data_IF_998243140894
#
_entry.id   IF_998243140894
#
_cell.length_a   1.000
_cell.length_b   1.000
_cell.length_c   1.000
_cell.angle_alpha   90.00
_cell.angle_beta   90.00
_cell.angle_gamma   90.00
#
_symmetry.space_group_name_H-M   'P 1'
#
loop_
_entity.id
_entity.type
_entity.pdbx_description
1 polymer ?
#
# COMPACT_ATOMS: atom_id res chain seq x y z
N UNK A 1 -48.98 -31.11 11.26
CA UNK A 1 -48.15 -31.57 12.41
C UNK A 1 -47.15 -32.71 11.54
N UNK A 2 -47.64 -33.71 10.47
CA UNK A 2 -47.04 -34.62 9.91
C UNK A 2 -45.25 -33.93 8.99
N UNK A 3 -45.55 -32.76 8.36
CA UNK A 3 -44.14 -32.30 7.88
C UNK A 3 -43.31 -32.80 8.78
N UNK A 4 -42.91 -32.16 10.28
CA UNK A 4 -42.05 -32.82 11.28
C UNK A 4 -41.59 -33.74 11.72
N UNK A 5 -43.01 -34.69 11.33
CA UNK A 5 -42.45 -36.11 11.61
C UNK A 5 -41.37 -36.68 10.19
N UNK A 6 -42.43 -36.33 9.07
CA UNK A 6 -41.15 -36.92 8.13
C UNK A 6 -39.77 -35.92 8.16
N UNK A 7 -39.70 -34.58 8.49
CA UNK A 7 -38.41 -34.24 8.47
C UNK A 7 -37.07 -35.04 9.68
N UNK A 8 -37.99 -35.09 10.71
CA UNK A 8 -37.62 -36.19 11.64
C UNK A 8 -36.87 -37.67 11.40
N UNK A 9 -37.67 -38.25 10.82
CA UNK A 9 -38.01 -39.38 9.55
C UNK A 9 -36.32 -39.34 8.87
N UNK A 10 -36.34 -38.57 8.00
CA UNK A 10 -35.45 -38.08 7.25
C UNK A 10 -33.85 -37.62 7.94
N UNK A 11 -34.61 -37.08 8.97
CA UNK A 11 -33.00 -36.58 9.67
C UNK A 11 -32.34 -37.54 10.23
N UNK A 12 -33.44 -38.32 10.57
CA UNK A 12 -32.44 -40.05 11.52
C UNK A 12 -32.49 -41.01 10.48
N UNK A 13 -32.30 -41.28 9.38
CA UNK A 13 -32.36 -41.93 8.56
C UNK A 13 -30.79 -41.10 7.63
N UNK A 14 -30.52 -39.92 7.47
CA UNK A 14 -29.23 -39.59 6.91
C UNK A 14 -28.20 -38.88 8.05
N UNK A 15 -28.60 -39.37 9.55
CA UNK A 15 -28.11 -38.71 10.55
C UNK A 15 -26.87 -38.85 10.04
N UNK A 16 -25.80 -39.45 9.74
CA UNK A 16 -24.42 -39.70 9.16
C UNK A 16 -23.99 -38.47 8.21
N UNK A 17 -24.78 -38.62 7.50
CA UNK A 17 -24.43 -37.81 6.38
C UNK A 17 -25.08 -35.91 6.25
N UNK A 18 -25.62 -35.38 7.31
CA UNK A 18 -25.85 -34.46 7.87
C UNK A 18 -25.13 -34.08 9.09
N UNK A 19 -24.24 -34.80 9.37
CA UNK A 19 -23.41 -34.89 10.67
C UNK A 19 -22.05 -34.47 9.96
N UNK A 20 -22.17 -35.28 9.27
CA UNK A 20 -20.85 -34.98 8.29
C UNK A 20 -20.80 -33.88 7.30
N UNK A 21 -22.23 -33.56 6.76
CA UNK A 21 -21.74 -31.82 5.93
C UNK A 21 -22.05 -30.88 7.06
N UNK A 22 -22.59 -31.19 8.34
CA UNK A 22 -22.37 -30.07 9.20
C UNK A 22 -20.97 -29.93 9.85
N UNK A 23 -20.00 -30.61 9.89
CA UNK A 23 -18.85 -30.65 10.01
C UNK A 23 -17.76 -30.28 8.68
N UNK A 24 -18.51 -30.58 8.10
CA UNK A 24 -17.19 -30.30 6.40
C UNK A 24 -17.32 -28.66 6.27
N UNK A 25 -18.85 -28.03 6.53
CA UNK A 25 -19.50 -27.00 7.01
C UNK A 25 -18.80 -25.79 7.79
N UNK A 26 -18.58 -26.49 8.82
CA UNK A 26 -17.78 -26.10 10.33
C UNK A 26 -16.40 -25.73 10.30
N UNK A 27 -15.60 -27.24 9.48
CA UNK A 27 -14.01 -26.99 8.80
C UNK A 27 -14.06 -26.34 7.89
N UNK A 28 -14.77 -26.09 6.45
CA UNK A 28 -14.60 -25.11 6.07
C UNK A 28 -15.14 -23.69 5.88
N UNK A 29 -16.01 -23.56 6.88
CA UNK A 29 -16.58 -21.63 6.52
C UNK A 29 -16.21 -21.32 8.23
N UNK A 30 -16.39 -22.07 9.13
CA UNK A 30 -16.18 -21.68 10.57
C UNK A 30 -14.70 -22.00 10.89
N UNK A 31 -14.06 -22.82 10.86
CA UNK A 31 -13.11 -23.27 11.37
C UNK A 31 -12.16 -22.16 10.42
N UNK A 32 -10.75 -21.78 10.61
CA UNK A 32 -9.86 -20.60 10.35
C UNK A 32 -9.63 -20.96 9.14
N UNK A 33 -10.09 -21.82 7.97
CA UNK A 33 -8.98 -21.94 6.71
C UNK A 33 -10.23 -21.44 5.72
N UNK A 34 -10.95 -20.06 5.66
CA UNK A 34 -11.23 -19.31 4.60
C UNK A 34 -10.82 -19.13 3.68
N UNK A 35 -10.77 -19.76 2.52
CA UNK A 35 -10.15 -19.29 0.70
C UNK A 35 -10.35 -17.65 0.72
N UNK A 36 -11.68 -17.11 1.77
CA UNK A 36 -11.70 -15.78 2.09
C UNK A 36 -10.67 -14.70 2.90
N UNK A 37 -10.33 -15.68 3.85
CA UNK A 37 -8.98 -14.90 4.07
C UNK A 37 -7.45 -14.49 3.23
N UNK A 38 -7.53 -16.20 2.28
CA UNK A 38 -6.51 -16.33 1.51
C UNK A 38 -6.28 -15.09 0.18
N UNK A 39 -7.69 -14.96 -0.24
CA UNK A 39 -8.00 -13.97 -1.16
C UNK A 39 -7.98 -12.56 -0.65
N UNK A 40 -8.34 -12.39 0.99
CA UNK A 40 -7.90 -10.69 1.06
C UNK A 40 -6.27 -10.98 1.09
N UNK A 41 -5.39 -11.48 1.73
CA UNK A 41 -3.85 -11.76 1.61
C UNK A 41 -3.61 -11.96 0.45
N UNK A 42 -4.00 -11.96 -0.68
CA UNK A 42 -3.74 -12.18 -2.27
C UNK A 42 -3.49 -10.83 -2.42
N UNK A 43 -4.74 -9.66 -2.62
CA UNK A 43 -5.14 -8.59 -2.54
C UNK A 43 -4.17 -7.44 -1.84
N UNK A 44 -3.89 -7.89 -0.55
CA UNK A 44 -3.15 -7.05 0.69
C UNK A 44 -1.66 -7.06 0.06
N UNK A 45 -0.98 -8.44 0.01
CA UNK A 45 0.31 -8.23 -1.39
C UNK A 45 0.61 -7.74 -2.23
N UNK A 46 -0.76 -7.70 -3.30
CA UNK A 46 -1.01 -7.14 -4.47
C UNK A 46 -0.27 -5.72 -4.21
N UNK A 47 -1.47 -5.06 -3.54
CA UNK A 47 -1.25 -3.79 -3.03
C UNK A 47 -0.32 -3.38 -2.63
N UNK A 48 0.15 -4.12 -1.60
CA UNK A 48 1.86 -3.32 -0.61
C UNK A 48 2.95 -3.35 -2.15
N UNK A 49 3.16 -5.14 -3.40
CA UNK A 49 3.91 -4.77 -4.11
C UNK A 49 3.89 -3.73 -4.87
N UNK A 50 2.85 -3.52 -5.46
CA UNK A 50 2.09 -2.05 -6.29
C UNK A 50 2.89 -0.50 -5.62
N UNK A 51 2.55 -0.85 -4.34
CA UNK A 51 3.09 0.29 -3.87
C UNK A 51 4.88 0.75 -3.62
N UNK A 52 5.43 -0.24 -3.57
CA UNK A 52 6.85 -0.59 -3.60
C UNK A 52 7.49 -0.26 -4.72
N UNK A 53 6.66 -0.67 -5.65
CA UNK A 53 7.48 -0.84 -7.07
C UNK A 53 7.04 0.93 -7.65
N UNK A 54 5.77 1.48 -7.38
CA UNK A 54 5.63 3.07 -7.72
C UNK A 54 6.72 3.97 -6.70
N UNK A 55 7.24 3.31 -5.53
CA UNK A 55 7.85 4.57 -4.72
C UNK A 55 9.39 3.78 -5.72
N UNK A 56 9.76 3.07 -5.60
CA UNK A 56 11.01 2.59 -6.43
C UNK A 56 11.38 3.23 -7.73
N UNK A 57 10.33 3.31 -8.63
CA UNK A 57 10.45 3.68 -9.73
C UNK A 57 10.87 5.64 -9.18
N UNK A 58 10.11 6.21 -8.78
CA UNK A 58 9.53 7.33 -8.46
C UNK A 58 10.92 7.95 -7.56
N UNK A 59 11.76 7.13 -6.89
CA UNK A 59 12.82 7.16 -6.04
C UNK A 59 13.84 7.42 -7.66
N UNK A 60 14.27 6.44 -8.11
CA UNK A 60 15.19 6.07 -9.41
C UNK A 60 14.89 7.08 -10.25
N UNK A 61 13.18 8.21 -10.51
CA UNK A 61 13.43 8.95 -11.50
C UNK A 61 14.00 10.64 -10.69
N UNK A 62 13.55 10.57 -9.34
CA UNK A 62 14.32 11.46 -8.41
C UNK A 62 15.69 11.79 -8.51
N UNK A 63 16.29 10.46 -8.49
CA UNK A 63 17.53 10.52 -7.62
C UNK A 63 18.16 10.41 -9.47
N UNK A 64 17.60 10.34 -10.56
CA UNK A 64 18.13 10.60 -12.01
C UNK A 64 18.14 12.32 -11.90
N UNK A 65 17.32 12.70 -12.04
CA UNK A 65 17.07 14.53 -12.11
C UNK A 65 17.99 15.03 -10.88
N UNK A 66 18.10 14.48 -9.19
CA UNK A 66 18.80 14.76 -8.35
C UNK A 66 20.22 14.49 -8.82
N UNK A 67 20.65 13.61 -9.87
CA UNK A 67 22.21 13.54 -10.56
C UNK A 67 22.72 14.29 -11.17
N UNK A 68 21.16 14.39 -12.18
CA UNK A 68 21.34 15.95 -13.61
C UNK A 68 21.71 17.14 -13.05
N UNK A 69 20.76 17.31 -11.77
CA UNK A 69 20.94 18.76 -10.86
C UNK A 69 22.20 18.96 -10.50
N UNK A 70 22.70 17.75 -9.83
CA UNK A 70 23.94 17.73 -9.22
C UNK A 70 25.29 17.87 -10.07
N UNK A 71 25.43 17.40 -11.35
CA UNK A 71 26.21 17.21 -12.36
C UNK A 71 26.45 18.37 -12.61
N UNK A 72 25.38 19.74 -12.65
CA UNK A 72 25.05 20.90 -13.22
C UNK A 72 25.54 21.38 -11.18
N UNK A 73 26.66 21.52 -11.27
CA UNK A 73 26.96 22.86 -9.87
C UNK A 73 26.61 23.90 -9.87
N UNK A 74 26.27 24.26 -11.43
CA UNK A 74 26.00 26.32 -11.20
C UNK A 74 24.32 25.96 -10.65
N UNK A 75 23.23 25.25 -11.34
CA UNK A 75 22.00 25.03 -10.60
C UNK A 75 21.40 25.13 -9.28
N UNK A 76 22.81 23.95 -8.74
CA UNK A 76 22.38 23.96 -7.32
C UNK A 76 22.88 25.36 -6.77
N UNK A 77 23.63 25.86 -6.96
CA UNK A 77 24.21 27.20 -6.73
C UNK A 77 23.34 28.02 -6.76
N UNK A 78 22.62 28.12 -7.69
CA UNK A 78 22.16 29.07 -8.60
C UNK A 78 20.30 29.09 -7.20
N UNK A 79 19.64 27.87 -7.14
CA UNK A 79 18.92 28.01 -6.20
C UNK A 79 19.31 27.87 -4.75
N UNK A 80 20.55 27.64 -4.63
CA UNK A 80 21.00 28.03 -2.97
C UNK A 80 20.95 29.44 -2.56
N UNK A 81 21.37 30.26 -3.81
CA UNK A 81 21.54 31.64 -3.75
C UNK A 81 20.50 32.32 -3.77
N UNK A 82 19.07 31.74 -4.54
CA UNK A 82 18.15 32.73 -4.84
C UNK A 82 16.93 32.08 -3.77
N UNK A 83 16.62 31.08 -3.47
CA UNK A 83 15.62 30.53 -2.98
C UNK A 83 15.97 30.17 -1.74
N UNK A 84 17.28 30.41 -0.52
CA UNK A 84 17.90 30.28 0.39
C UNK A 84 19.31 30.95 0.92
N UNK A 85 19.66 31.98 0.23
CA UNK A 85 20.13 33.36 0.57
C UNK A 85 21.48 32.58 1.03
N UNK A 86 21.94 31.75 0.66
CA UNK A 86 22.88 30.88 1.12
C UNK A 86 24.67 31.80 0.32
N UNK A 87 25.87 31.97 1.72
CA UNK A 87 26.74 32.55 0.77
C UNK A 87 27.88 31.24 1.41
N UNK A 88 29.17 31.73 0.93
CA UNK A 88 30.32 31.31 1.15
C UNK A 88 30.81 31.95 2.31
N UNK A 89 32.01 31.73 3.05
CA UNK A 89 32.09 32.44 4.19
C UNK A 89 33.30 33.42 3.80
N UNK A 90 33.35 33.42 2.94
CA UNK A 90 34.49 34.82 2.08
C UNK A 90 33.54 36.05 1.21
N UNK A 91 32.27 35.35 1.02
CA UNK A 91 31.71 36.64 0.06
C UNK A 91 30.43 37.74 0.37
N UNK A 92 30.64 38.47 0.44
CA UNK A 92 29.77 39.82 0.88
C UNK A 92 28.38 39.59 -0.33
N UNK A 93 27.33 39.69 0.23
CA UNK A 93 26.43 39.66 -0.95
C UNK A 93 25.53 40.96 -0.30
N UNK A 94 25.06 41.19 -1.73
CA UNK A 94 24.46 42.71 -1.70
C UNK A 94 22.56 42.35 -1.90
N UNK A 95 21.84 42.57 -1.07
CA UNK A 95 20.57 42.40 -1.36
C UNK A 95 19.98 44.12 -1.82
N UNK A 96 19.41 44.05 -2.92
CA UNK A 96 18.60 45.68 -2.95
C UNK A 96 17.28 45.24 -2.77
N UNK A 97 16.46 46.44 -2.29
CA UNK A 97 15.63 46.35 -1.34
C UNK A 97 14.13 46.09 -2.31
N UNK A 98 14.65 46.30 -3.73
CA UNK A 98 13.74 46.44 -4.37
C UNK A 98 13.06 45.59 -5.36
N UNK A 99 13.79 44.36 -4.72
CA UNK A 99 13.40 42.82 -4.45
C UNK A 99 12.94 41.79 -4.27
N UNK A 100 12.20 42.43 -2.78
CA UNK A 100 11.53 41.59 -2.01
C UNK A 100 10.18 42.14 -1.84
N UNK A 101 9.60 42.69 -2.34
CA UNK A 101 8.28 43.47 -2.78
C UNK A 101 7.31 42.73 -4.20
N UNK A 102 7.93 41.94 -4.53
CA UNK A 102 6.94 41.11 -5.62
C UNK A 102 6.28 39.78 -5.38
#
# INVERSE_FOLDING_TARGET
>A
MDKLATLWAFVRRRKYLITFAAFVVVVGFLDENSIVRRMGYANEISRLNSEIEKYRAEYEENTERLNELAVDSGAIERIAREKYLMKKPNEDIYVFEEDIEK
#
